data_IF_945492233938
#
_entry.id   IF_945492233938
#
_cell.length_a   1.000
_cell.length_b   1.000
_cell.length_c   1.000
_cell.angle_alpha   90.00
_cell.angle_beta   90.00
_cell.angle_gamma   90.00
#
_symmetry.space_group_name_H-M   'P 1'
#
loop_
_entity.id
_entity.type
_entity.pdbx_description
1 polymer ?
#
# COMPACT_ATOMS: atom_id res chain seq x y z
N UNK A 1 -5.71 -24.02 -6.03
CA UNK A 1 -4.84 -23.27 -6.08
C UNK A 1 -5.12 -22.18 -5.20
N UNK A 2 -4.81 -21.57 -4.15
CA UNK A 2 -5.38 -20.61 -3.70
C UNK A 2 -4.60 -19.27 -4.09
N UNK A 3 -5.48 -18.63 -4.63
CA UNK A 3 -4.70 -16.92 -4.82
C UNK A 3 -4.72 -16.14 -3.85
N UNK A 4 -3.40 -16.59 -3.35
CA UNK A 4 -2.60 -15.68 -2.21
C UNK A 4 -2.89 -14.02 -3.41
N UNK A 5 -3.70 -13.26 -2.49
CA UNK A 5 -4.06 -12.00 -3.03
C UNK A 5 -2.42 -11.13 -2.92
N UNK A 6 -1.85 -10.36 -3.86
CA UNK A 6 -0.40 -9.84 -3.46
C UNK A 6 -0.67 -8.39 -3.33
N UNK A 7 -0.11 -7.87 -2.54
CA UNK A 7 0.04 -6.22 -2.74
C UNK A 7 1.12 -5.34 -3.39
N UNK A 8 0.90 -4.30 -3.81
CA UNK A 8 1.56 -3.47 -4.92
C UNK A 8 2.16 -2.18 -4.02
N UNK A 9 3.63 -2.30 -3.91
CA UNK A 9 4.39 -1.61 -2.63
C UNK A 9 4.44 -0.08 -3.79
N UNK A 10 4.35 0.48 -2.97
CA UNK A 10 4.17 2.05 -3.19
C UNK A 10 5.06 3.30 -2.88
N UNK A 11 4.99 4.30 -2.84
CA UNK A 11 6.02 5.38 -2.05
C UNK A 11 4.92 6.51 -2.01
N UNK A 12 4.95 6.95 -0.96
CA UNK A 12 4.37 8.62 -1.17
C UNK A 12 4.97 9.59 -1.69
N UNK A 13 4.68 11.01 -2.00
CA UNK A 13 5.43 11.57 -2.55
C UNK A 13 6.88 11.92 -1.73
N UNK A 14 6.51 11.75 -0.19
CA UNK A 14 7.87 12.00 0.40
C UNK A 14 7.88 11.06 0.89
N UNK A 15 8.23 9.54 0.21
CA UNK A 15 8.94 8.66 0.42
C UNK A 15 8.16 7.70 1.04
N UNK A 16 7.81 7.76 1.98
CA UNK A 16 7.06 7.16 2.43
C UNK A 16 6.33 5.20 2.56
N UNK A 17 6.70 4.89 2.96
CA UNK A 17 6.26 3.47 2.90
C UNK A 17 4.86 3.58 2.15
N UNK A 18 4.09 3.32 1.29
CA UNK A 18 2.46 2.32 0.95
C UNK A 18 2.31 1.46 0.32
N UNK A 19 1.25 0.85 0.22
CA UNK A 19 0.94 -0.72 -0.68
C UNK A 19 -0.71 -0.20 -1.30
N UNK A 20 -1.08 -0.77 -2.33
CA UNK A 20 -2.12 -1.12 -2.87
C UNK A 20 -2.45 -2.11 -2.90
N UNK A 21 -3.80 -2.16 -2.83
CA UNK A 21 -4.48 -3.34 -2.29
C UNK A 21 -6.17 -3.05 -2.82
N UNK A 22 -6.32 -4.40 -3.95
CA UNK A 22 -7.92 -4.03 -4.48
C UNK A 22 -8.39 -2.26 -4.87
N UNK A 23 -7.44 -1.67 -5.24
CA UNK A 23 -7.17 -0.39 -5.65
C UNK A 23 -7.29 0.52 -4.55
N UNK A 24 -7.20 0.15 -3.51
CA UNK A 24 -7.03 1.18 -1.85
C UNK A 24 -5.89 1.15 -1.49
N UNK A 25 -5.60 2.69 -1.17
CA UNK A 25 -4.48 2.98 -1.00
C UNK A 25 -3.84 2.58 0.45
N UNK A 26 -2.94 2.00 1.21
CA UNK A 26 -3.25 1.71 2.60
C UNK A 26 -1.74 2.57 2.91
N UNK A 27 -1.28 3.20 3.89
CA UNK A 27 0.02 3.76 5.20
C UNK A 27 0.08 2.49 5.56
N UNK A 28 2.02 2.61 5.94
CA UNK A 28 2.22 2.06 7.27
C UNK A 28 2.26 1.79 8.75
N UNK A 29 1.13 1.08 9.45
CA UNK A 29 1.06 1.79 10.60
C UNK A 29 2.02 1.28 11.61
N UNK A 30 2.32 -0.31 11.69
CA UNK A 30 2.94 -0.78 12.51
C UNK A 30 3.88 -1.82 12.04
N UNK A 31 4.73 -2.87 12.43
CA UNK A 31 5.55 -3.97 11.66
C UNK A 31 5.19 -5.11 13.39
N UNK A 32 4.92 -6.19 13.45
CA UNK A 32 5.64 -7.03 14.39
C UNK A 32 6.50 -8.31 13.75
N UNK A 33 6.89 -9.61 14.67
CA UNK A 33 7.76 -10.64 14.15
C UNK A 33 7.00 -11.01 12.72
N UNK A 34 5.85 -11.19 13.17
CA UNK A 34 5.29 -12.13 12.06
C UNK A 34 4.44 -11.65 11.15
N UNK A 35 4.26 -9.87 11.07
CA UNK A 35 3.24 -9.40 9.99
C UNK A 35 3.24 -7.66 10.14
N UNK A 36 3.21 -7.48 8.74
CA UNK A 36 2.95 -5.78 8.70
C UNK A 36 1.61 -5.12 8.78
N UNK A 37 1.14 -4.17 9.39
CA UNK A 37 -0.19 -3.61 9.92
C UNK A 37 -0.19 -2.25 8.81
N UNK A 38 -1.25 -1.98 8.22
CA UNK A 38 -1.27 -1.16 7.40
C UNK A 38 -2.73 -0.47 7.16
N UNK A 39 -3.06 1.02 7.10
CA UNK A 39 -4.17 1.79 7.45
C UNK A 39 -4.54 2.19 6.40
N UNK A 40 -5.89 2.49 5.99
CA UNK A 40 -6.03 3.29 4.84
C UNK A 40 -5.88 4.38 4.83
N UNK A 41 -5.37 4.83 3.68
CA UNK A 41 -4.82 6.46 3.37
C UNK A 41 -6.07 7.38 4.28
N UNK A 42 -6.92 7.24 3.82
CA UNK A 42 -7.98 8.38 4.05
C UNK A 42 -8.12 7.64 5.93
N UNK A 43 -7.24 7.71 6.88
CA UNK A 43 -7.52 7.46 8.18
C UNK A 43 -8.34 8.04 9.47
N UNK A 44 -8.85 9.74 8.63
CA UNK A 44 -9.30 10.71 9.42
C UNK A 44 -10.75 10.47 9.21
N UNK A 45 -11.20 9.58 8.17
CA UNK A 45 -12.49 8.81 7.72
C UNK A 45 -12.85 7.21 7.93
N UNK A 46 -11.58 6.93 7.23
CA UNK A 46 -11.48 5.48 6.94
C UNK A 46 -10.90 4.58 7.99
N UNK A 47 -11.38 3.63 9.07
CA UNK A 47 -10.94 3.00 9.70
C UNK A 47 -10.18 1.37 9.44
N UNK A 48 -10.70 1.07 8.17
CA UNK A 48 -10.10 0.33 7.40
C UNK A 48 -8.49 0.25 7.66
N UNK A 49 -8.04 -1.68 7.93
CA UNK A 49 -6.89 -1.87 7.92
C UNK A 49 -6.40 -3.41 7.09
N UNK A 50 -5.51 -3.39 6.75
CA UNK A 50 -4.73 -4.69 6.02
C UNK A 50 -3.64 -4.86 6.61
N UNK A 51 -3.47 -6.51 6.60
CA UNK A 51 -2.20 -7.37 7.23
C UNK A 51 -1.73 -7.96 6.49
N UNK A 52 -0.31 -7.70 6.21
CA UNK A 52 0.44 -8.42 5.29
C UNK A 52 1.79 -9.35 5.95
N UNK A 53 2.27 -10.52 5.37
CA UNK A 53 3.26 -10.99 5.72
C UNK A 53 4.40 -11.05 3.88
N UNK A 54 4.99 -10.23 4.36
CA UNK A 54 5.88 -9.58 2.62
C UNK A 54 5.16 -9.21 1.85
N UNK A 55 4.39 -9.27 0.72
CA UNK A 55 3.47 -9.04 -0.23
C UNK A 55 2.24 -9.54 -0.32
N UNK A 56 1.91 -10.26 0.40
CA UNK A 56 1.10 -11.10 0.75
C UNK A 56 -0.18 -10.90 1.85
N UNK A 57 -0.97 -10.69 1.32
CA UNK A 57 -2.71 -10.58 2.63
C UNK A 57 -2.81 -11.47 3.21
N UNK A 58 -2.78 -11.45 4.58
CA UNK A 58 -3.02 -12.18 5.28
C UNK A 58 -4.62 -12.15 6.24
N UNK A 59 -4.52 -10.75 6.32
CA UNK A 59 -6.25 -10.24 6.76
C UNK A 59 -6.13 -9.25 6.28
N UNK A 60 -7.66 -8.64 6.22
CA UNK A 60 -8.77 -7.53 5.59
C UNK A 60 -9.11 -7.37 7.15
N UNK A 61 -9.26 -6.22 7.54
CA UNK A 61 -10.02 -5.77 8.66
C UNK A 61 -10.93 -4.32 8.75
N UNK A 62 -12.05 -4.32 9.09
CA UNK A 62 -13.44 -3.82 8.52
C UNK A 62 -13.27 -3.29 7.12
N UNK A 63 -14.68 -2.99 6.38
CA UNK A 63 -14.59 -2.42 5.21
C UNK A 63 -14.24 -0.71 5.17
N UNK A 64 -13.96 -0.56 3.65
CA UNK A 64 -13.75 0.62 3.29
C UNK A 64 -15.24 1.66 3.64
N UNK A 65 -15.40 3.20 3.98
CA UNK A 65 -16.69 3.47 4.16
C UNK A 65 -16.46 4.81 3.24
N UNK A 66 -15.85 4.68 1.47
CA UNK A 66 -15.54 5.58 0.75
C UNK A 66 -15.36 4.52 -0.47
N UNK A 67 -15.80 5.62 -1.34
CA UNK A 67 -15.07 4.95 -2.60
C UNK A 67 -14.04 4.06 -3.24
N UNK A 68 -14.05 3.77 -4.16
CA UNK A 68 -12.54 2.85 -4.32
C UNK A 68 -11.94 4.54 -5.09
N UNK A 69 -10.62 4.49 -4.91
CA UNK A 69 -9.96 5.50 -6.04
C UNK A 69 -8.96 4.53 -6.50
N UNK A 70 -8.79 3.76 -7.80
CA UNK A 70 -8.66 3.10 -8.93
C UNK A 70 -7.40 4.27 -9.19
N UNK A 71 -7.64 4.97 -10.01
CA UNK A 71 -6.63 6.37 -10.41
C UNK A 71 -5.72 7.17 -9.59
N UNK A 72 -6.17 6.96 -8.25
CA UNK A 72 -5.07 7.55 -7.07
C UNK A 72 -4.10 6.23 -6.84
N UNK A 73 -4.94 4.89 -6.65
CA UNK A 73 -4.13 3.73 -6.59
C UNK A 73 -2.77 3.42 -8.04
N UNK A 74 -3.37 3.78 -9.00
CA UNK A 74 -2.66 3.57 -10.19
C UNK A 74 -1.42 4.60 -10.57
N UNK A 75 -1.77 5.78 -10.47
CA UNK A 75 -0.91 7.09 -10.48
C UNK A 75 -0.17 6.93 -9.21
N UNK A 76 -0.09 6.14 -8.01
CA UNK A 76 0.75 6.10 -7.06
C UNK A 76 1.87 4.86 -7.65
N UNK A 77 1.73 4.03 -8.42
CA UNK A 77 2.44 2.57 -8.88
C UNK A 77 3.01 3.57 -9.67
N UNK A 78 2.56 4.31 -10.90
CA UNK A 78 3.32 4.77 -11.72
C UNK A 78 4.55 6.21 -10.95
N UNK A 79 4.01 6.86 -10.36
CA UNK A 79 5.05 7.80 -9.79
C UNK A 79 6.09 7.03 -8.96
N UNK A 80 5.83 5.98 -8.12
CA UNK A 80 6.86 4.90 -7.43
C UNK A 80 8.24 4.41 -8.51
N UNK A 81 7.55 4.34 -9.71
CA UNK A 81 8.14 3.42 -10.93
C UNK A 81 9.31 4.92 -11.03
N UNK A 82 8.76 5.97 -11.59
CA UNK A 82 9.37 7.28 -11.79
C UNK A 82 10.69 7.60 -10.59
N UNK A 83 9.91 7.54 -9.59
CA UNK A 83 10.87 8.01 -8.18
C UNK A 83 12.13 7.28 -8.36
N UNK A 84 11.57 6.03 -8.12
CA UNK A 84 13.23 4.65 -8.35
C UNK A 84 13.86 5.07 -9.65
N UNK A 85 13.46 4.57 -10.51
CA UNK A 85 14.41 5.24 -11.70
C UNK A 85 15.44 6.72 -11.58
N UNK A 86 14.85 7.58 -10.66
CA UNK A 86 15.65 8.86 -10.60
C UNK A 86 16.61 8.74 -9.44
N UNK A 87 16.50 7.53 -8.61
CA UNK A 87 16.75 7.41 -7.49
C UNK A 87 18.38 6.56 -7.99
N UNK A 88 17.90 5.25 -8.96
CA UNK A 88 19.27 5.05 -9.62
C UNK A 88 20.08 5.76 -10.37
N UNK A 89 19.50 6.54 -11.30
CA UNK A 89 20.35 7.59 -12.21
C UNK A 89 21.18 8.26 -10.92
N UNK A 90 21.21 8.43 -9.65
CA UNK A 90 21.93 9.73 -9.13
C UNK A 90 23.40 8.58 -8.46
N UNK A 91 23.35 7.00 -8.32
CA UNK A 91 23.88 6.57 -7.72
C UNK A 91 25.18 6.01 -8.95
N UNK A 92 24.90 6.49 -9.85
CA UNK A 92 25.88 6.04 -10.73
C UNK A 92 27.02 7.15 -11.13
#
# INVERSE_FOLDING_TARGET
MVHMSVVQSTLSQRRKRKIVFEGYSYVFDRATDAKEVWRCEERGRCKARLHTVGDNVVRKVRSHCHELSAARAEAAVVATRVMRRAEETMEM
#
